data_IF_581365923733
#
_entry.id   IF_581365923733
#
_cell.length_a   1.000
_cell.length_b   1.000
_cell.length_c   1.000
_cell.angle_alpha   90.00
_cell.angle_beta   90.00
_cell.angle_gamma   90.00
#
_symmetry.space_group_name_H-M   'P 1'
#
loop_
_entity.id
_entity.type
_entity.pdbx_description
1 polymer ?
#
# COMPACT_ATOMS: atom_id res chain seq x y z
N UNK A 1 19.74 -0.75 13.69
CA UNK A 1 18.33 -0.56 13.49
C UNK A 1 17.40 -1.81 12.82
N UNK A 2 16.76 -2.40 13.67
CA UNK A 2 16.45 -4.14 13.08
C UNK A 2 15.34 -3.59 12.27
N UNK A 3 14.97 -4.85 11.47
CA UNK A 3 14.05 -4.85 10.59
C UNK A 3 12.63 -4.34 10.69
N UNK A 4 12.79 -5.18 12.61
CA UNK A 4 11.42 -4.49 13.42
C UNK A 4 11.26 -3.34 13.37
N UNK A 5 12.35 -2.09 13.33
CA UNK A 5 12.04 -1.08 14.28
C UNK A 5 11.62 -0.43 12.46
N UNK A 6 12.19 -0.78 11.46
CA UNK A 6 11.76 -0.03 10.10
C UNK A 6 10.58 -0.27 9.69
N UNK A 7 9.95 -1.57 10.26
CA UNK A 7 8.30 -1.84 9.93
C UNK A 7 7.42 -1.13 10.65
N UNK A 8 7.92 -1.08 12.06
CA UNK A 8 6.99 0.05 12.73
C UNK A 8 7.30 1.19 12.38
N UNK A 9 8.35 1.85 11.92
CA UNK A 9 8.60 3.34 11.41
C UNK A 9 7.47 3.00 10.24
N UNK A 10 7.31 2.07 9.15
CA UNK A 10 6.49 2.59 8.13
C UNK A 10 4.77 2.05 8.51
N UNK A 11 4.29 1.34 9.70
CA UNK A 11 3.05 1.79 10.39
C UNK A 11 2.96 2.93 10.76
N UNK A 12 3.88 3.50 11.91
CA UNK A 12 3.99 4.92 12.68
C UNK A 12 3.47 6.29 11.00
N UNK A 13 4.21 5.99 10.12
CA UNK A 13 3.71 7.42 8.87
C UNK A 13 2.40 6.78 8.20
N UNK A 14 2.09 5.28 7.91
CA UNK A 14 1.01 5.12 7.59
C UNK A 14 -0.38 5.60 8.95
N UNK A 15 -0.31 5.40 9.91
CA UNK A 15 -1.10 6.40 10.76
C UNK A 15 -1.17 7.60 10.37
N UNK A 16 0.06 8.45 10.51
CA UNK A 16 0.40 9.99 10.51
C UNK A 16 -0.27 9.96 8.82
N UNK A 17 -0.44 10.05 7.64
CA UNK A 17 -1.18 10.06 6.63
C UNK A 17 -2.73 9.75 6.70
N UNK A 18 -2.69 8.91 7.32
CA UNK A 18 -4.58 8.63 7.49
C UNK A 18 -4.86 9.74 8.32
N UNK A 19 -4.21 10.62 9.74
CA UNK A 19 -4.60 11.96 10.23
C UNK A 19 -4.65 12.65 9.73
N UNK A 20 -3.66 12.86 8.27
CA UNK A 20 -3.60 14.30 8.12
C UNK A 20 -3.92 15.07 7.19
N UNK A 21 -5.24 14.46 7.24
CA UNK A 21 -6.20 15.66 6.77
C UNK A 21 -6.31 16.81 6.97
N UNK A 22 -5.92 17.32 7.84
CA UNK A 22 -5.66 18.70 8.49
C UNK A 22 -4.53 19.71 8.13
N UNK A 23 -3.32 18.97 7.46
CA UNK A 23 -2.73 19.72 7.26
C UNK A 23 -2.37 20.44 5.95
N UNK A 24 -1.41 21.13 5.80
CA UNK A 24 -1.47 21.95 4.40
C UNK A 24 -0.94 20.63 3.15
N UNK A 25 -1.75 20.90 2.30
CA UNK A 25 -0.64 20.04 0.86
C UNK A 25 0.20 19.70 1.14
N UNK A 26 0.85 20.69 0.63
CA UNK A 26 2.61 20.36 1.00
C UNK A 26 3.00 19.81 1.78
N UNK A 27 3.16 19.59 2.86
CA UNK A 27 2.82 18.88 4.09
C UNK A 27 2.50 17.33 4.42
N UNK A 28 1.27 17.33 3.81
CA UNK A 28 0.42 15.77 3.18
C UNK A 28 1.55 15.17 2.15
N UNK A 29 1.85 15.94 0.89
CA UNK A 29 2.58 15.16 -0.19
C UNK A 29 4.07 14.85 0.46
N UNK A 30 4.67 15.84 1.32
CA UNK A 30 6.01 15.27 1.85
C UNK A 30 5.73 14.45 2.95
N UNK A 31 4.54 14.09 3.78
CA UNK A 31 4.66 13.22 4.44
C UNK A 31 4.28 11.53 3.65
N UNK A 32 3.09 11.59 2.50
CA UNK A 32 2.71 10.44 1.90
C UNK A 32 3.96 10.16 0.88
N UNK A 33 5.41 10.82 0.56
CA UNK A 33 6.31 10.66 -0.46
C UNK A 33 7.32 9.83 0.49
N UNK A 34 7.68 10.54 1.77
CA UNK A 34 8.32 9.88 3.04
C UNK A 34 7.60 8.70 3.53
N UNK A 35 6.48 7.90 3.30
CA UNK A 35 5.78 6.45 3.61
C UNK A 35 6.10 5.86 2.83
N UNK A 36 6.02 6.21 1.55
CA UNK A 36 6.09 5.47 -0.03
C UNK A 36 7.79 4.93 -0.28
N UNK A 37 8.90 6.00 0.50
CA UNK A 37 9.90 5.71 0.60
C UNK A 37 10.33 4.65 1.41
N UNK A 38 10.02 4.52 2.67
CA UNK A 38 9.89 3.96 3.73
C UNK A 38 9.50 2.52 3.24
N UNK A 39 8.57 2.69 2.85
CA UNK A 39 7.89 1.36 2.48
C UNK A 39 8.75 0.59 1.12
N UNK A 40 9.23 1.26 0.16
CA UNK A 40 10.10 1.02 -0.85
C UNK A 40 10.89 0.06 -0.06
N UNK A 41 11.63 0.95 0.76
CA UNK A 41 12.98 0.29 1.03
C UNK A 41 12.56 -1.07 1.51
N UNK A 42 11.46 -1.16 2.89
CA UNK A 42 11.48 -2.43 3.24
C UNK A 42 11.15 -3.57 2.34
N UNK A 43 10.51 -3.07 0.95
CA UNK A 43 10.09 -4.03 0.07
C UNK A 43 11.42 -4.91 -0.41
N UNK A 44 12.34 -4.03 -0.82
CA UNK A 44 13.56 -3.71 -1.53
C UNK A 44 15.17 -4.86 -0.63
N UNK A 45 15.14 -4.68 0.64
CA UNK A 45 15.66 -4.30 1.02
C UNK A 45 15.75 -5.22 2.72
N UNK A 46 14.50 -4.95 2.99
CA UNK A 46 14.16 -5.87 4.80
C UNK A 46 14.07 -7.23 3.82
N UNK A 47 14.14 -8.04 5.58
CA UNK A 47 13.95 -9.46 5.44
C UNK A 47 12.82 -10.04 5.07
N UNK A 48 12.92 -11.28 4.81
CA UNK A 48 11.29 -12.11 4.78
C UNK A 48 10.07 -11.93 5.59
N UNK A 49 10.56 -11.54 6.78
CA UNK A 49 9.79 -11.49 7.88
C UNK A 49 9.67 -9.86 7.78
N UNK A 50 10.12 -9.06 7.80
CA UNK A 50 9.98 -7.57 8.05
C UNK A 50 8.79 -7.45 6.53
N UNK A 51 8.77 -8.03 5.00
CA UNK A 51 8.07 -7.99 4.18
C UNK A 51 6.75 -7.92 4.71
N UNK A 52 6.37 -9.96 4.81
CA UNK A 52 5.38 -10.53 5.73
C UNK A 52 4.32 -9.67 6.53
N UNK A 53 5.29 -9.10 7.95
CA UNK A 53 4.77 -8.03 8.56
C UNK A 53 4.10 -7.17 7.55
N UNK A 54 4.70 -6.34 6.79
CA UNK A 54 4.49 -5.31 5.98
C UNK A 54 3.11 -5.75 5.14
N UNK A 55 2.94 -6.70 4.52
CA UNK A 55 1.63 -7.41 4.13
C UNK A 55 0.87 -7.56 5.11
N UNK A 56 0.79 -7.61 5.88
CA UNK A 56 -0.62 -7.67 7.53
C UNK A 56 -0.78 -6.50 7.82
N UNK A 57 0.28 -5.30 7.81
CA UNK A 57 -0.21 -4.03 8.04
C UNK A 57 -1.26 -3.54 6.58
N UNK A 58 -0.75 -3.96 5.44
CA UNK A 58 -1.64 -3.45 4.37
C UNK A 58 -2.93 -4.45 4.69
N UNK A 59 -3.03 -4.91 4.87
CA UNK A 59 -4.51 -5.96 5.01
C UNK A 59 -5.26 -5.56 6.13
N UNK A 60 -5.14 -5.78 7.30
CA UNK A 60 -5.26 -4.42 8.32
C UNK A 60 -6.23 -3.46 8.21
N UNK A 61 -5.49 -2.70 7.83
CA UNK A 61 -5.95 -1.17 7.63
C UNK A 61 -7.05 -0.99 6.38
N UNK A 62 -7.19 -2.24 6.22
CA UNK A 62 -8.80 -2.25 4.80
C UNK A 62 -8.00 -1.47 4.00
N UNK A 63 -8.03 -2.09 2.64
CA UNK A 63 -7.99 -1.91 1.37
C UNK A 63 -7.34 -0.66 0.59
N UNK A 64 -6.97 -0.11 0.77
CA UNK A 64 -6.26 0.97 -0.11
C UNK A 64 -4.66 1.82 -0.37
N UNK A 65 -4.61 0.37 -0.31
CA UNK A 65 -2.48 0.80 -0.83
C UNK A 65 -2.07 -0.59 -1.51
N UNK A 66 -2.90 -1.16 -2.62
CA UNK A 66 -2.83 -1.86 -3.61
C UNK A 66 -1.95 -1.52 -4.41
N UNK A 67 -0.76 -0.93 -5.10
CA UNK A 67 -0.26 -0.17 -6.12
C UNK A 67 -0.43 -1.29 -7.72
N UNK A 68 -0.60 -0.31 -8.75
CA UNK A 68 -0.26 -0.99 -9.73
C UNK A 68 1.25 -1.92 -10.13
N UNK A 69 1.36 -3.03 -9.53
CA UNK A 69 2.29 -3.70 -10.16
C UNK A 69 1.59 -5.24 -10.22
N UNK A 70 0.56 -5.67 -11.61
CA UNK A 70 0.44 -6.71 -11.66
C UNK A 70 -1.25 -6.37 -12.33
N UNK A 71 -1.23 -5.02 -13.01
CA UNK A 71 -2.75 -5.09 -13.33
C UNK A 71 -2.36 -5.42 -15.19
N UNK A 72 -1.84 -6.99 -15.83
CA UNK A 72 -2.25 -7.27 -17.22
C UNK A 72 -3.13 -8.04 -17.06
N UNK A 73 -4.24 -7.97 -17.92
CA UNK A 73 -5.11 -8.62 -18.70
C UNK A 73 -5.55 -9.64 -18.10
N UNK A 74 -6.79 -10.19 -18.02
CA UNK A 74 -7.58 -10.95 -18.44
C UNK A 74 -9.02 -10.68 -18.15
N UNK A 75 -10.37 -10.18 -19.30
CA UNK A 75 -10.60 -10.96 -20.35
C UNK A 75 -11.45 -11.79 -19.99
N UNK A 76 -12.78 -11.63 -18.99
CA UNK A 76 -13.49 -12.67 -19.70
C UNK A 76 -15.23 -11.79 -19.24
N UNK A 77 -15.48 -11.23 -20.41
CA UNK A 77 -16.96 -11.38 -21.17
C UNK A 77 -18.35 -10.80 -20.20
N UNK A 78 -18.53 -9.61 -20.35
CA UNK A 78 -19.88 -9.56 -20.39
C UNK A 78 -20.81 -10.73 -20.64
N UNK A 79 -22.02 -10.73 -19.89
CA UNK A 79 -23.25 -11.65 -20.28
C UNK A 79 -23.72 -11.44 -21.78
N UNK A 80 -23.42 -12.33 -22.66
CA UNK A 80 -24.17 -12.03 -24.07
C UNK A 80 -25.54 -13.08 -24.03
N UNK A 81 -26.43 -12.24 -24.02
CA UNK A 81 -27.81 -12.19 -24.14
C UNK A 81 -28.38 -12.93 -25.08
N UNK A 82 -28.42 -14.52 -25.35
CA UNK A 82 -28.98 -14.56 -26.44
C UNK A 82 -30.31 -14.59 -26.71
N UNK A 83 -31.03 -13.46 -27.60
CA UNK A 83 -31.93 -13.70 -27.88
C UNK A 83 -32.21 -14.43 -29.14
N UNK A 84 -33.17 -15.68 -28.87
CA UNK A 84 -33.43 -16.54 -29.27
C UNK A 84 -34.72 -16.19 -30.20
N UNK A 85 -34.74 -15.65 -31.40
CA UNK A 85 -35.72 -15.53 -32.61
C UNK A 85 -35.67 -16.13 -33.31
#
# INVERSE_FOLDING_TARGET
MSAVDEVARVAALALAVQRSGMLPLEEQAALLDTYRRARERVLRQGSEDAVRRLAELDSAGGGAAGGPAGGALDGAEGPRVLSRL
#
